data_IF_480823753946
#
_entry.id   IF_480823753946
#
_cell.length_a   1.000
_cell.length_b   1.000
_cell.length_c   1.000
_cell.angle_alpha   90.00
_cell.angle_beta   90.00
_cell.angle_gamma   90.00
#
_symmetry.space_group_name_H-M   'P 1'
#
loop_
_entity.id
_entity.type
_entity.pdbx_description
1 polymer ?
#
# COMPACT_ATOMS: atom_id res chain seq x y z
N UNK A 1 26.22 2.03 -9.51
CA UNK A 1 25.25 2.23 -8.03
C UNK A 1 25.25 3.93 -8.05
N UNK A 2 26.36 4.58 -7.66
CA UNK A 2 26.50 5.98 -7.29
C UNK A 2 25.45 6.56 -7.76
N UNK A 3 25.62 6.74 -9.61
CA UNK A 3 24.43 6.71 -10.14
C UNK A 3 22.74 6.97 -9.93
N UNK A 4 22.85 5.62 -9.81
CA UNK A 4 21.31 5.60 -9.72
C UNK A 4 20.41 6.35 -7.97
N UNK A 5 21.98 5.91 -7.19
CA UNK A 5 21.45 6.80 -5.93
C UNK A 5 21.45 8.39 -6.16
N UNK A 6 22.55 9.10 -7.12
CA UNK A 6 22.19 9.93 -7.29
C UNK A 6 20.40 10.62 -8.02
N UNK A 7 20.24 9.97 -8.76
CA UNK A 7 18.95 10.00 -9.78
C UNK A 7 18.02 9.52 -8.30
N UNK A 8 17.87 8.97 -7.66
CA UNK A 8 16.72 8.92 -6.32
C UNK A 8 16.86 10.23 -5.38
N UNK A 9 17.97 10.57 -4.76
CA UNK A 9 18.21 12.02 -4.17
C UNK A 9 17.51 13.17 -5.21
N UNK A 10 18.10 13.40 -6.25
CA UNK A 10 17.38 14.02 -7.59
C UNK A 10 15.61 14.42 -7.66
N UNK A 11 15.35 13.23 -7.62
CA UNK A 11 13.29 12.96 -7.62
C UNK A 11 13.39 13.75 -6.57
N UNK A 12 13.27 13.26 -5.13
CA UNK A 12 13.16 14.02 -3.95
C UNK A 12 12.93 14.87 -3.85
N UNK A 13 14.08 15.63 -4.16
CA UNK A 13 14.54 16.98 -4.30
C UNK A 13 13.18 17.87 -5.20
N UNK A 14 13.50 17.23 -6.44
CA UNK A 14 12.47 17.83 -7.56
C UNK A 14 10.72 18.00 -6.84
N UNK A 15 10.22 16.81 -6.05
CA UNK A 15 8.87 16.79 -5.41
C UNK A 15 9.02 18.14 -4.28
N UNK A 16 9.85 17.55 -3.63
CA UNK A 16 9.90 18.69 -2.77
C UNK A 16 9.71 20.57 -2.84
N UNK A 17 11.01 20.75 -3.90
CA UNK A 17 10.32 21.87 -4.72
C UNK A 17 9.56 22.38 -5.33
N UNK A 18 8.43 21.41 -5.76
CA UNK A 18 7.29 21.46 -6.81
C UNK A 18 6.37 21.90 -5.63
N UNK A 19 6.15 20.98 -4.30
CA UNK A 19 5.76 21.33 -3.30
C UNK A 19 5.43 22.32 -2.53
N UNK A 20 6.98 23.21 -2.40
CA UNK A 20 7.26 24.61 -2.13
C UNK A 20 6.86 25.48 -3.00
N UNK A 21 7.11 25.72 -4.22
CA UNK A 21 6.67 26.70 -4.97
C UNK A 21 5.25 26.63 -5.66
N UNK A 22 3.79 25.77 -5.31
CA UNK A 22 2.88 25.26 -5.27
C UNK A 22 2.37 26.46 -3.78
N UNK A 23 3.24 25.83 -2.99
CA UNK A 23 2.91 26.63 -1.15
C UNK A 23 3.69 27.79 -1.24
N UNK A 24 3.73 28.49 -2.25
CA UNK A 24 4.35 30.41 -2.43
C UNK A 24 3.40 30.43 -3.38
N UNK A 25 3.00 30.06 -4.29
CA UNK A 25 2.22 30.56 -5.65
C UNK A 25 0.44 30.67 -5.56
N UNK A 26 0.46 29.64 -4.25
CA UNK A 26 -1.24 30.02 -4.10
C UNK A 26 -1.28 31.38 -3.13
N UNK A 27 -2.78 31.38 -3.28
CA UNK A 27 -3.16 32.90 -2.85
C UNK A 27 -4.29 31.58 -2.10
N UNK A 28 -3.56 32.02 -0.57
CA UNK A 28 -4.81 31.13 0.30
C UNK A 28 -5.75 32.25 1.10
N UNK A 29 -7.14 31.57 0.69
CA UNK A 29 -8.24 32.37 1.58
C UNK A 29 -8.32 31.11 2.76
N UNK A 30 -8.68 31.44 3.88
CA UNK A 30 -9.01 30.79 4.85
C UNK A 30 -10.50 31.13 5.27
N UNK A 31 -11.54 29.94 4.47
CA UNK A 31 -12.81 29.95 5.13
C UNK A 31 -12.82 28.81 5.93
N UNK A 32 -14.08 29.02 7.11
CA UNK A 32 -14.14 28.21 8.02
C UNK A 32 -14.66 26.73 6.94
N UNK A 33 -15.92 26.98 6.29
CA UNK A 33 -16.48 25.99 5.35
C UNK A 33 -15.36 25.39 4.44
N UNK A 34 -14.34 25.88 4.18
CA UNK A 34 -13.28 25.48 3.48
C UNK A 34 -12.34 24.60 3.70
N UNK A 35 -12.27 25.09 5.15
CA UNK A 35 -11.35 24.13 6.01
C UNK A 35 -11.79 22.75 6.62
N UNK A 36 -13.36 22.89 7.37
CA UNK A 36 -13.87 21.87 7.46
C UNK A 36 -13.84 21.08 6.92
N UNK A 37 -14.42 19.67 7.25
CA UNK A 37 -14.92 18.26 6.43
C UNK A 37 -16.17 18.51 5.95
N UNK A 38 -16.42 18.22 4.84
CA UNK A 38 -17.48 18.17 3.65
C UNK A 38 -18.57 17.59 3.59
N UNK A 39 -19.07 17.51 4.71
CA UNK A 39 -20.56 16.56 4.51
C UNK A 39 -21.70 17.48 4.21
N UNK A 40 -22.00 18.03 3.02
CA UNK A 40 -22.66 18.49 2.61
C UNK A 40 -23.66 19.66 3.40
N UNK A 41 -22.87 20.24 3.67
CA UNK A 41 -23.18 21.76 4.77
C UNK A 41 -23.79 20.92 6.24
N UNK A 42 -23.48 20.17 6.13
CA UNK A 42 -24.08 19.28 7.65
C UNK A 42 -23.31 19.40 8.76
N UNK A 43 -23.73 19.63 10.09
CA UNK A 43 -22.69 19.44 11.27
C UNK A 43 -22.30 18.23 11.75
N UNK A 44 -21.29 17.72 11.63
CA UNK A 44 -20.79 16.02 11.74
C UNK A 44 -21.09 16.06 13.23
N UNK A 45 -22.62 14.99 13.36
CA UNK A 45 -23.15 14.76 14.60
C UNK A 45 -22.03 13.32 15.24
N UNK A 46 -21.63 12.87 14.75
CA UNK A 46 -20.58 11.80 14.49
C UNK A 46 -19.08 11.54 14.68
N UNK A 47 -18.29 11.11 15.35
CA UNK A 47 -16.77 11.21 15.28
C UNK A 47 -16.39 11.07 14.26
N UNK A 48 -15.46 11.50 13.39
CA UNK A 48 -14.98 11.29 12.28
C UNK A 48 -14.45 9.76 11.49
N UNK A 49 -14.10 9.17 12.98
CA UNK A 49 -13.41 7.50 13.17
C UNK A 49 -14.87 6.86 13.59
N UNK A 50 -15.46 5.90 13.35
CA UNK A 50 -16.63 5.20 13.29
C UNK A 50 -15.78 3.77 12.92
N UNK A 51 -16.30 3.19 13.84
CA UNK A 51 -15.61 1.41 13.84
C UNK A 51 -15.77 1.32 12.55
N UNK A 52 -14.67 0.49 11.84
CA UNK A 52 -14.41 0.22 9.98
C UNK A 52 -14.68 -1.07 9.93
N UNK A 53 -14.85 -1.88 8.95
CA UNK A 53 -15.34 -3.13 8.92
C UNK A 53 -13.95 -4.07 8.95
N UNK A 54 -14.24 -4.92 9.74
CA UNK A 54 -13.98 -5.87 9.43
C UNK A 54 -13.09 -6.44 8.71
N UNK A 55 -13.84 -6.95 6.88
CA UNK A 55 -12.72 -7.08 5.81
C UNK A 55 -12.44 -6.53 5.73
N UNK A 56 -11.69 -5.12 6.03
CA UNK A 56 -10.57 -4.39 5.64
C UNK A 56 -9.28 -4.89 5.72
N UNK A 57 -9.36 -5.62 7.74
CA UNK A 57 -8.61 -5.68 8.35
C UNK A 57 -7.76 -7.17 7.96
N UNK A 58 -8.78 -8.40 7.78
CA UNK A 58 -8.60 -9.56 6.94
C UNK A 58 -7.96 -9.59 5.29
N UNK A 59 -7.80 -7.96 4.53
CA UNK A 59 -7.48 -7.83 3.32
C UNK A 59 -5.91 -7.62 3.67
N UNK A 60 -5.42 -6.49 4.54
CA UNK A 60 -4.08 -6.37 5.29
C UNK A 60 -3.14 -7.92 5.77
N UNK A 61 -4.27 -8.65 6.47
CA UNK A 61 -3.35 -10.19 7.05
C UNK A 61 -3.40 -10.35 5.88
N UNK A 62 -4.06 -10.78 5.15
CA UNK A 62 -3.90 -11.63 3.89
C UNK A 62 -2.71 -10.88 2.59
N UNK A 63 -2.27 -9.94 2.08
CA UNK A 63 -1.56 -8.92 1.92
C UNK A 63 -0.30 -9.73 2.68
N UNK A 64 0.01 -9.67 3.95
CA UNK A 64 1.16 -9.78 4.65
C UNK A 64 1.86 -11.24 4.32
N UNK A 65 0.48 -12.39 4.22
CA UNK A 65 1.09 -13.67 4.06
C UNK A 65 1.69 -13.72 2.74
N UNK A 66 0.90 -12.94 1.77
CA UNK A 66 1.22 -13.07 0.42
C UNK A 66 2.34 -12.67 0.10
N UNK A 67 2.92 -11.51 0.30
CA UNK A 67 3.91 -11.30 0.48
C UNK A 67 5.35 -11.77 1.05
N UNK A 68 5.25 -12.52 1.78
CA UNK A 68 6.22 -13.42 2.40
C UNK A 68 6.19 -14.73 1.33
N UNK A 69 4.74 -15.17 0.96
CA UNK A 69 5.20 -16.41 0.19
C UNK A 69 6.06 -16.28 -1.44
N UNK A 70 5.52 -14.77 -2.20
CA UNK A 70 6.39 -14.50 -3.24
C UNK A 70 7.90 -14.32 -3.10
N UNK A 71 8.13 -14.10 -1.65
CA UNK A 71 9.89 -13.50 -1.34
C UNK A 71 9.85 -15.24 -1.31
N UNK A 72 9.53 -15.75 -0.54
CA UNK A 72 10.05 -17.57 -0.81
C UNK A 72 9.92 -18.20 -2.11
N UNK A 73 8.98 -18.01 -2.89
CA UNK A 73 8.81 -18.21 -4.21
C UNK A 73 10.39 -17.76 -5.00
N UNK A 74 10.48 -16.29 -5.00
CA UNK A 74 11.58 -15.62 -5.63
C UNK A 74 13.02 -16.89 -5.11
N UNK A 75 13.37 -16.85 -3.94
CA UNK A 75 14.41 -17.89 -3.28
C UNK A 75 14.68 -19.29 -3.85
N UNK A 76 13.24 -19.98 -3.87
CA UNK A 76 13.47 -21.55 -4.69
C UNK A 76 13.75 -21.18 -5.91
N UNK A 77 12.96 -20.22 -6.97
CA UNK A 77 13.52 -19.99 -8.53
C UNK A 77 14.77 -20.16 -8.88
N UNK A 78 15.88 -19.37 -8.07
CA UNK A 78 16.94 -19.05 -8.02
C UNK A 78 17.86 -20.29 -7.83
N UNK A 79 17.23 -21.45 -7.31
CA UNK A 79 17.71 -22.58 -6.36
C UNK A 79 17.81 -23.83 -7.68
N UNK A 80 18.91 -24.51 -7.46
CA UNK A 80 19.16 -25.74 -9.04
C UNK A 80 17.72 -26.23 -9.37
N UNK A 81 17.76 -27.22 -10.11
CA UNK A 81 16.47 -27.81 -11.15
C UNK A 81 16.19 -28.38 -10.53
N UNK A 82 16.62 -29.28 -8.88
CA UNK A 82 15.90 -30.00 -8.40
C UNK A 82 14.82 -29.20 -6.97
N UNK A 83 14.89 -27.60 -7.51
CA UNK A 83 14.23 -26.91 -6.67
C UNK A 83 12.66 -26.91 -6.97
N UNK A 84 12.46 -27.74 -8.72
CA UNK A 84 11.06 -27.98 -9.31
C UNK A 84 10.17 -28.58 -8.19
N UNK A 85 10.41 -29.50 -7.51
CA UNK A 85 9.62 -30.04 -6.86
C UNK A 85 9.37 -29.64 -5.36
N UNK A 86 10.06 -28.47 -5.01
CA UNK A 86 9.24 -27.54 -3.94
C UNK A 86 8.65 -26.68 -4.66
N UNK A 87 8.37 -26.07 -5.71
CA UNK A 87 7.76 -25.45 -6.18
C UNK A 87 6.32 -25.84 -6.50
N UNK A 88 6.70 -26.68 -6.70
CA UNK A 88 5.11 -27.27 -7.36
C UNK A 88 4.34 -27.56 -5.69
N UNK A 89 4.87 -27.73 -4.44
CA UNK A 89 4.61 -27.92 -3.22
C UNK A 89 4.02 -26.42 -3.15
N UNK A 90 5.00 -25.14 -3.12
CA UNK A 90 4.63 -24.19 -2.75
C UNK A 90 2.94 -23.59 -3.60
N UNK A 91 2.79 -23.52 -4.65
CA UNK A 91 1.94 -23.57 -5.74
C UNK A 91 0.46 -24.45 -4.94
N UNK A 92 0.67 -25.91 -4.63
CA UNK A 92 -0.60 -26.21 -3.87
C UNK A 92 -0.99 -25.78 -2.36
N UNK A 93 -0.05 -24.84 -1.87
CA UNK A 93 -0.19 -24.16 -0.67
C UNK A 93 -0.87 -22.53 -0.89
N UNK A 94 -0.73 -22.46 -2.00
CA UNK A 94 -0.95 -21.11 -2.28
C UNK A 94 -2.83 -20.96 -2.78
N UNK A 95 -2.70 -22.21 -3.64
CA UNK A 95 -4.34 -22.81 -3.93
C UNK A 95 -5.23 -23.25 -2.81
N UNK A 96 -4.83 -23.68 -1.79
CA UNK A 96 -5.46 -23.64 -0.35
C UNK A 96 -5.73 -22.57 0.57
N UNK A 97 -4.62 -21.75 0.74
CA UNK A 97 -4.51 -20.29 1.03
C UNK A 97 -5.98 -19.70 0.36
N UNK A 98 -5.53 -19.47 -0.85
CA UNK A 98 -6.87 -19.26 -2.05
C UNK A 98 -8.35 -19.67 -1.47
N UNK A 99 -8.12 -20.87 -1.28
CA UNK A 99 -9.33 -21.11 -0.88
C UNK A 99 -9.99 -21.04 0.64
N UNK A 100 -8.75 -20.69 1.21
CA UNK A 100 -9.40 -20.78 2.97
C UNK A 100 -10.02 -19.01 2.82
N UNK A 101 -9.55 -18.09 1.79
CA UNK A 101 -9.97 -16.66 1.95
C UNK A 101 -11.13 -16.44 1.15
N UNK A 102 -11.51 -17.18 -0.06
CA UNK A 102 -12.90 -17.22 -1.19
C UNK A 102 -14.04 -17.96 -0.03
N UNK A 103 -13.52 -18.50 0.72
CA UNK A 103 -14.69 -19.55 1.84
C UNK A 103 -15.11 -18.56 3.41
N UNK A 104 -14.46 -17.40 3.44
CA UNK A 104 -14.71 -16.39 4.19
C UNK A 104 -15.51 -15.03 3.52
#
# INVERSE_FOLDING_TARGET
MFFLVMLFFFGLLMIFFFYLLNFFLDYKKFYLSKVNVFESGFLNVKKIQSSFSVQFFVIMLIFVIFDLEIVMFLGFLISDWSSLFSFFFICFCYVGFLYSVMFW
#
